data_IF_396433957250
#
_entry.id   IF_396433957250
#
_cell.length_a   1.000
_cell.length_b   1.000
_cell.length_c   1.000
_cell.angle_alpha   90.00
_cell.angle_beta   90.00
_cell.angle_gamma   90.00
#
_symmetry.space_group_name_H-M   'P 1'
#
loop_
_entity.id
_entity.type
_entity.pdbx_description
1 polymer ?
#
# COMPACT_ATOMS: atom_id res chain seq x y z
N UNK A 1 -2.52 -11.12 -10.72
CA UNK A 1 -1.93 -12.37 -9.76
C UNK A 1 -2.75 -13.48 -10.50
N UNK A 2 -2.45 -14.85 -10.52
CA UNK A 2 -3.04 -15.87 -10.41
C UNK A 2 -4.53 -16.06 -9.97
N UNK A 3 -5.64 -16.41 -10.30
CA UNK A 3 -6.97 -17.26 -9.05
C UNK A 3 -6.30 -18.15 -7.77
N UNK A 4 -6.42 -18.19 -6.74
CA UNK A 4 -6.47 -18.88 -6.36
C UNK A 4 -4.97 -18.63 -5.32
N UNK A 5 -4.46 -17.36 -5.41
CA UNK A 5 -3.24 -16.77 -4.96
C UNK A 5 -3.87 -15.22 -3.69
N UNK A 6 -3.09 -15.31 -2.48
CA UNK A 6 -3.13 -14.68 -2.16
C UNK A 6 -2.35 -13.28 -1.59
N UNK A 7 -2.58 -12.20 -1.87
CA UNK A 7 -1.64 -11.01 -1.47
C UNK A 7 -1.72 -10.49 -0.06
N UNK A 8 -0.87 -10.73 0.65
CA UNK A 8 -0.93 -10.03 2.20
C UNK A 8 -1.27 -8.28 1.92
N UNK A 9 -1.50 -8.08 3.08
CA UNK A 9 -2.13 -6.92 3.62
C UNK A 9 -0.61 -5.62 3.15
N UNK A 10 -0.93 -5.24 2.42
CA UNK A 10 0.03 -3.73 2.36
C UNK A 10 1.64 -4.35 1.57
N UNK A 11 1.05 -5.15 1.17
CA UNK A 11 2.19 -5.63 -0.01
C UNK A 11 2.44 -5.03 -1.38
N UNK A 12 3.27 -5.06 -2.14
CA UNK A 12 3.23 -4.26 -3.17
C UNK A 12 3.77 -4.92 -4.39
N UNK A 13 3.36 -4.37 -5.31
CA UNK A 13 3.45 -5.12 -6.72
C UNK A 13 4.26 -4.33 -7.86
N UNK A 14 5.15 -4.69 -7.92
CA UNK A 14 5.72 -4.15 -8.62
C UNK A 14 5.20 -3.70 -10.94
N UNK A 15 4.81 -2.54 -11.39
CA UNK A 15 3.90 -2.34 -12.71
C UNK A 15 4.74 -3.78 -13.69
N UNK A 16 3.89 -4.30 -14.31
CA UNK A 16 4.24 -5.35 -15.34
C UNK A 16 4.17 -6.84 -14.58
N UNK A 17 4.49 -6.85 -13.29
CA UNK A 17 4.79 -8.59 -12.48
C UNK A 17 3.36 -9.60 -12.60
N UNK A 18 3.65 -10.59 -12.88
CA UNK A 18 2.94 -11.81 -12.81
C UNK A 18 3.18 -12.74 -11.39
N UNK A 19 1.67 -12.79 -10.67
CA UNK A 19 1.93 -12.84 -9.29
C UNK A 19 1.37 -14.09 -9.13
N UNK A 20 2.40 -15.53 -9.33
CA UNK A 20 2.01 -16.91 -9.75
C UNK A 20 2.18 -17.89 -8.23
N UNK A 21 2.81 -17.07 -7.33
CA UNK A 21 2.28 -17.66 -5.51
C UNK A 21 1.93 -16.36 -4.34
N UNK A 22 1.66 -16.97 -3.41
CA UNK A 22 1.43 -16.12 -2.72
C UNK A 22 2.48 -15.50 -1.99
N UNK A 23 1.87 -13.88 -1.61
CA UNK A 23 2.86 -12.84 -1.39
C UNK A 23 2.76 -12.51 -0.36
N UNK A 24 3.44 -12.28 0.71
CA UNK A 24 3.78 -12.07 2.15
C UNK A 24 3.16 -10.53 2.24
N UNK A 25 2.67 -10.13 4.01
CA UNK A 25 2.25 -8.87 3.77
C UNK A 25 3.92 -8.32 4.01
N UNK A 26 2.98 -6.60 3.57
CA UNK A 26 4.07 -5.67 3.59
C UNK A 26 5.48 -6.51 2.46
N UNK A 27 5.41 -7.42 1.64
CA UNK A 27 6.43 -7.78 0.60
C UNK A 27 6.77 -6.89 -0.88
N UNK A 28 7.55 -6.59 -1.12
CA UNK A 28 7.64 -6.08 -2.28
C UNK A 28 7.91 -6.92 -3.62
N UNK A 29 7.31 -7.57 -4.48
CA UNK A 29 7.44 -8.33 -5.63
C UNK A 29 7.51 -7.58 -7.19
N UNK A 30 8.27 -8.07 -8.05
CA UNK A 30 8.18 -7.78 -9.46
C UNK A 30 8.81 -9.00 -10.38
N UNK A 31 8.44 -8.40 -11.25
CA UNK A 31 8.88 -9.58 -12.86
C UNK A 31 7.70 -10.57 -12.99
N UNK A 32 7.90 -11.63 -13.76
CA UNK A 32 7.00 -12.23 -14.56
C UNK A 32 8.09 -13.89 -14.73
N UNK A 33 7.71 -14.15 -13.71
CA UNK A 33 6.99 -14.77 -12.35
C UNK A 33 7.68 -13.71 -11.56
N UNK A 34 6.59 -13.49 -10.78
CA UNK A 34 6.57 -12.49 -9.94
C UNK A 34 7.49 -13.08 -8.58
N UNK A 35 8.89 -12.43 -8.15
CA UNK A 35 9.45 -12.65 -6.93
C UNK A 35 9.83 -11.79 -5.84
N UNK A 36 10.10 -12.04 -4.72
CA UNK A 36 10.19 -10.82 -3.52
C UNK A 36 11.63 -10.15 -3.60
N UNK A 37 11.87 -9.00 -4.03
CA UNK A 37 12.64 -8.11 -3.68
C UNK A 37 13.89 -7.61 -2.33
N UNK A 38 12.18 -7.56 -1.58
CA UNK A 38 12.36 -6.56 0.15
C UNK A 38 11.14 -6.87 0.60
N UNK A 39 11.28 -6.60 2.10
CA UNK A 39 9.57 -6.63 2.90
C UNK A 39 9.99 -5.13 3.16
N UNK A 40 9.05 -4.59 3.32
CA UNK A 40 9.14 -3.05 3.96
C UNK A 40 9.10 -3.58 5.60
N UNK A 41 10.04 -2.86 6.13
CA UNK A 41 9.72 -2.69 8.16
C UNK A 41 8.97 -1.87 8.50
N UNK A 42 8.64 -1.87 9.52
CA UNK A 42 7.46 -0.80 10.49
C UNK A 42 8.54 0.47 10.47
N UNK A 43 9.93 0.73 10.35
CA UNK A 43 10.54 2.19 10.28
C UNK A 43 10.53 2.73 8.96
N UNK A 44 9.88 2.03 8.22
CA UNK A 44 9.87 2.57 6.83
C UNK A 44 8.07 2.74 6.63
N UNK A 45 7.50 2.79 7.22
CA UNK A 45 5.92 2.98 7.43
C UNK A 45 5.43 4.70 7.53
N UNK A 46 4.87 4.84 6.48
CA UNK A 46 4.78 6.17 6.84
C UNK A 46 3.30 6.17 8.29
N UNK A 47 3.40 6.96 9.37
CA UNK A 47 2.12 6.35 10.07
C UNK A 47 0.93 7.02 9.69
N UNK A 48 -0.09 6.02 10.21
CA UNK A 48 -1.30 6.79 8.98
C UNK A 48 -1.71 8.16 9.35
N UNK A 49 -2.05 8.94 8.80
CA UNK A 49 -2.50 9.85 8.93
C UNK A 49 -4.18 10.04 9.71
N UNK A 50 -4.47 10.22 10.42
CA UNK A 50 -5.61 10.19 11.41
C UNK A 50 -6.16 11.34 10.81
N UNK A 51 -6.33 11.99 9.68
CA UNK A 51 -7.43 13.08 9.82
C UNK A 51 -8.00 12.72 8.03
N UNK A 52 -9.39 13.80 7.90
CA UNK A 52 -9.80 13.90 6.88
C UNK A 52 -9.02 14.37 5.63
N UNK A 53 -8.52 13.97 4.78
CA UNK A 53 -7.98 14.35 3.31
C UNK A 53 -8.25 15.72 2.48
N UNK A 54 -7.93 16.75 2.81
CA UNK A 54 -8.50 18.01 2.33
C UNK A 54 -8.22 17.80 1.05
N UNK A 55 -8.84 17.22 0.08
CA UNK A 55 -8.25 16.98 -1.08
C UNK A 55 -9.95 17.16 -1.90
N UNK A 56 -10.57 18.64 -1.67
CA UNK A 56 -11.13 19.73 -2.39
C UNK A 56 -11.22 20.71 -1.81
N UNK A 57 -10.38 21.81 -2.26
CA UNK A 57 -10.44 23.39 -2.00
C UNK A 57 -11.33 23.78 -0.97
N UNK A 58 -11.67 23.59 0.05
CA UNK A 58 -12.84 23.77 0.99
C UNK A 58 -12.94 22.88 2.32
N UNK A 59 -11.49 22.66 3.00
CA UNK A 59 -11.90 22.36 4.31
C UNK A 59 -11.75 23.53 5.33
N UNK A 60 -13.00 23.29 5.79
CA UNK A 60 -14.29 23.86 6.76
C UNK A 60 -13.62 24.62 8.31
N UNK A 61 -12.07 24.72 8.41
CA UNK A 61 -11.67 24.89 9.73
C UNK A 61 -11.44 26.64 10.15
N UNK A 62 -11.94 27.63 9.01
CA UNK A 62 -11.28 28.70 9.28
C UNK A 62 -12.88 29.59 10.08
N UNK A 63 -13.91 28.76 10.76
CA UNK A 63 -14.84 29.44 11.37
C UNK A 63 -14.59 28.78 13.28
N UNK A 64 -13.80 29.93 13.40
CA UNK A 64 -13.87 29.80 15.08
C UNK A 64 -15.64 29.78 15.43
N UNK A 65 -15.28 28.89 15.87
CA UNK A 65 -16.74 28.72 17.03
C UNK A 65 -16.67 28.68 18.38
N UNK A 66 -17.25 29.93 18.95
CA UNK A 66 -16.63 30.59 20.43
C UNK A 66 -16.77 29.30 21.67
#
# INVERSE_FOLDING_TARGET
>A
FVPGVNVGEGAMVGAGAVVTKHVPPFAVVVGNPARVVRTVTDSELVPERDGPSAANGTALWSAGAP
#
